data_IF_717215937852
#
_entry.id   IF_717215937852
#
_cell.length_a   1.000
_cell.length_b   1.000
_cell.length_c   1.000
_cell.angle_alpha   90.00
_cell.angle_beta   90.00
_cell.angle_gamma   90.00
#
_symmetry.space_group_name_H-M   'P 1'
#
loop_
_entity.id
_entity.type
_entity.pdbx_description
1 polymer ?
#
# COMPACT_ATOMS: atom_id res chain seq x y z
N UNK A 1 -7.32 2.52 -1.14
CA UNK A 1 -8.14 2.27 0.39
C UNK A 1 -6.95 1.56 1.01
N UNK A 2 -6.11 2.29 1.65
CA UNK A 2 -5.63 2.08 2.41
C UNK A 2 -6.01 1.62 3.99
N UNK A 3 -5.77 0.51 4.82
CA UNK A 3 -5.68 0.19 6.23
C UNK A 3 -4.46 -0.02 7.10
N UNK A 4 -4.41 0.54 8.14
CA UNK A 4 -3.35 0.55 9.21
C UNK A 4 -4.41 -0.76 10.01
N UNK A 5 -3.27 -1.67 10.88
CA UNK A 5 -3.79 -3.20 11.15
C UNK A 5 -3.21 -2.85 12.49
N UNK A 6 -3.64 -3.22 13.75
CA UNK A 6 -2.99 -3.41 15.37
C UNK A 6 -1.74 -4.46 14.98
N UNK A 7 -2.00 -5.38 14.15
CA UNK A 7 -0.94 -6.45 13.68
C UNK A 7 -1.57 -7.26 13.14
N UNK A 8 -0.56 -7.97 12.02
CA UNK A 8 -0.57 -8.31 10.75
C UNK A 8 -1.29 -10.00 11.43
N UNK A 9 -1.88 -10.52 12.32
CA UNK A 9 -2.51 -11.57 12.62
C UNK A 9 -3.81 -11.25 13.01
N UNK A 10 -4.28 -10.17 12.59
CA UNK A 10 -6.03 -9.53 12.45
C UNK A 10 -6.31 -10.15 11.38
N UNK A 11 -5.29 -10.41 10.01
CA UNK A 11 -5.59 -10.87 8.82
C UNK A 11 -6.08 -12.58 9.07
N UNK A 12 -6.07 -12.92 9.59
CA UNK A 12 -6.24 -14.69 9.94
C UNK A 12 -6.83 -14.58 11.24
N UNK A 13 -7.43 -13.88 12.11
CA UNK A 13 -8.50 -13.76 13.32
C UNK A 13 -9.72 -14.01 13.06
N UNK A 14 -10.27 -14.99 13.84
CA UNK A 14 -11.89 -15.37 13.98
C UNK A 14 -12.31 -13.96 13.52
N UNK A 15 -12.44 -13.02 14.17
CA UNK A 15 -13.25 -12.00 14.27
C UNK A 15 -13.20 -10.98 12.62
N UNK A 16 -12.30 -11.39 11.93
CA UNK A 16 -11.93 -10.62 10.63
C UNK A 16 -12.35 -11.67 9.55
N UNK A 17 -12.20 -13.18 9.45
CA UNK A 17 -12.81 -13.83 9.05
C UNK A 17 -14.18 -14.08 8.89
N UNK A 18 -15.07 -13.69 9.86
CA UNK A 18 -15.77 -14.30 10.38
C UNK A 18 -16.97 -12.96 9.50
N UNK A 19 -16.44 -11.92 9.48
CA UNK A 19 -17.06 -11.03 8.95
C UNK A 19 -17.27 -10.87 7.03
N UNK A 20 -15.79 -11.49 6.89
CA UNK A 20 -15.65 -12.03 5.05
C UNK A 20 -16.43 -12.68 5.26
N UNK A 21 -16.96 -13.64 6.20
CA UNK A 21 -17.82 -14.52 5.48
C UNK A 21 -18.90 -14.60 5.59
N UNK A 22 -19.76 -13.25 6.44
CA UNK A 22 -20.79 -13.11 6.42
C UNK A 22 -21.24 -12.10 5.99
N UNK A 23 -21.15 -11.21 4.93
CA UNK A 23 -21.37 -10.45 4.06
C UNK A 23 -22.61 -9.63 4.22
N UNK A 24 -22.99 -8.50 4.18
CA UNK A 24 -24.04 -7.98 4.44
C UNK A 24 -25.05 -8.00 2.99
N UNK A 25 -26.31 -7.63 3.40
CA UNK A 25 -27.20 -7.88 2.06
C UNK A 25 -26.76 -6.71 1.60
N UNK A 26 -25.93 -5.22 2.04
CA UNK A 26 -25.32 -4.34 0.90
C UNK A 26 -23.87 -4.87 0.04
N UNK A 27 -23.34 -5.17 0.82
CA UNK A 27 -21.87 -6.08 0.55
C UNK A 27 -22.32 -6.85 -0.47
N UNK A 28 -23.15 -7.91 -0.33
CA UNK A 28 -23.36 -9.08 -1.43
C UNK A 28 -23.50 -8.59 -2.81
N UNK A 29 -24.58 -7.49 -2.99
CA UNK A 29 -25.15 -6.65 -3.85
C UNK A 29 -23.73 -5.88 -4.43
N UNK A 30 -22.71 -4.90 -3.84
CA UNK A 30 -21.77 -4.23 -4.46
C UNK A 30 -20.94 -5.43 -5.10
N UNK A 31 -20.49 -5.93 -4.41
CA UNK A 31 -19.48 -7.12 -4.61
C UNK A 31 -19.03 -7.29 -5.60
N UNK A 32 -19.85 -7.56 -6.89
CA UNK A 32 -19.63 -8.08 -8.00
C UNK A 32 -19.25 -6.71 -8.79
N UNK A 33 -19.33 -5.71 -8.29
CA UNK A 33 -19.52 -4.40 -9.03
C UNK A 33 -17.61 -3.87 -8.97
N UNK A 34 -17.21 -4.57 -8.01
CA UNK A 34 -15.52 -4.26 -8.45
C UNK A 34 -14.80 -5.09 -8.76
N UNK A 35 -14.32 -4.30 -10.02
CA UNK A 35 -13.64 -4.44 -10.86
C UNK A 35 -11.90 -4.09 -10.94
N UNK A 36 -11.28 -4.84 -11.46
CA UNK A 36 -9.74 -4.59 -11.45
C UNK A 36 -8.54 -4.36 -9.88
N UNK A 37 -9.45 -5.41 -8.87
CA UNK A 37 -9.05 -4.98 -7.69
C UNK A 37 -7.55 -5.10 -7.40
N UNK A 38 -7.07 -4.39 -6.58
CA UNK A 38 -5.88 -4.67 -6.96
C UNK A 38 -5.93 -4.71 -4.86
N UNK A 39 -5.24 -5.83 -3.71
CA UNK A 39 -5.11 -6.21 -2.58
C UNK A 39 -4.08 -6.48 -2.17
N UNK A 40 -3.41 -6.09 -1.95
CA UNK A 40 -1.39 -6.50 -0.94
C UNK A 40 -1.60 -6.12 0.24
N UNK A 41 -1.95 -7.20 1.13
CA UNK A 41 -1.90 -7.68 2.26
C UNK A 41 -0.10 -7.69 2.67
N UNK A 42 -0.10 -6.45 3.31
CA UNK A 42 1.58 -6.12 3.48
C UNK A 42 2.16 -6.22 5.19
N UNK A 43 3.37 -6.48 4.47
CA UNK A 43 4.53 -6.16 6.28
C UNK A 43 5.11 -5.00 5.83
N UNK A 44 5.50 -3.65 6.75
CA UNK A 44 5.84 -2.69 7.00
C UNK A 44 7.40 -3.60 6.82
N UNK A 45 8.08 -2.92 5.98
CA UNK A 45 9.71 -3.50 5.58
C UNK A 45 10.68 -2.21 5.94
N UNK A 46 10.50 -0.90 5.88
CA UNK A 46 11.18 0.24 6.09
C UNK A 46 9.86 1.45 6.36
N UNK A 47 10.21 2.14 7.70
CA UNK A 47 9.30 3.49 7.73
C UNK A 47 9.87 5.01 8.11
N UNK A 48 9.77 5.43 7.46
CA UNK A 48 10.64 6.94 7.77
C UNK A 48 9.48 8.02 7.91
N UNK A 49 9.51 8.55 8.76
CA UNK A 49 9.00 9.84 9.15
C UNK A 49 7.41 9.50 9.56
N UNK A 50 6.37 10.18 9.07
CA UNK A 50 4.96 10.13 9.59
C UNK A 50 3.74 11.28 9.18
N UNK A 51 3.15 10.81 9.86
CA UNK A 51 1.90 12.20 9.85
C UNK A 51 0.86 12.09 8.65
N UNK A 52 -0.73 12.78 8.72
CA UNK A 52 -1.29 12.97 7.66
C UNK A 52 -1.00 14.27 6.62
N UNK A 53 -0.32 13.52 5.95
CA UNK A 53 -0.11 14.39 4.63
C UNK A 53 -1.15 14.78 3.36
N UNK A 54 -1.02 15.65 3.28
CA UNK A 54 -2.23 16.41 2.03
C UNK A 54 -2.02 15.43 0.21
N UNK A 55 -1.13 14.98 0.56
CA UNK A 55 -0.53 14.21 -1.19
C UNK A 55 -0.06 12.62 -0.69
N UNK A 56 -0.09 11.77 -1.37
CA UNK A 56 0.31 10.62 -1.40
C UNK A 56 0.72 10.41 -2.69
N UNK A 57 1.98 9.70 -2.91
CA UNK A 57 1.82 8.72 -4.25
C UNK A 57 2.15 7.02 -3.99
N UNK A 58 1.88 6.00 -4.19
CA UNK A 58 1.90 4.48 -4.66
C UNK A 58 3.15 4.25 -5.43
N UNK A 59 3.99 3.89 -5.47
CA UNK A 59 4.95 3.03 -6.88
C UNK A 59 4.79 1.19 -6.40
N UNK A 60 4.39 0.64 -7.01
CA UNK A 60 4.27 -0.51 -6.83
C UNK A 60 5.11 -1.22 -7.93
N UNK A 61 5.93 -1.89 -7.41
CA UNK A 61 6.75 -2.68 -8.36
C UNK A 61 7.28 -4.51 -7.87
N UNK A 62 7.64 -4.50 -9.06
CA UNK A 62 8.37 -6.08 -8.52
C UNK A 62 9.79 -6.39 -8.66
N UNK A 63 10.56 -7.09 -7.81
CA UNK A 63 12.21 -7.06 -8.09
C UNK A 63 11.92 -7.96 -8.85
N UNK A 64 13.24 -7.97 -9.76
CA UNK A 64 13.99 -9.15 -10.68
C UNK A 64 14.60 -10.15 -9.49
N UNK A 65 14.46 -10.99 -10.70
CA UNK A 65 14.51 -12.48 -9.42
C UNK A 65 16.18 -12.85 -9.24
N UNK A 66 16.34 -12.81 -7.31
CA UNK A 66 17.83 -12.71 -6.99
C UNK A 66 18.57 -11.64 -6.67
N UNK A 67 17.77 -10.33 -7.01
CA UNK A 67 17.94 -8.95 -6.37
C UNK A 67 17.12 -8.78 -5.41
N UNK A 68 16.05 -9.28 -5.07
CA UNK A 68 15.24 -9.01 -3.81
C UNK A 68 16.33 -8.17 -3.01
N UNK A 69 17.30 -8.67 -1.91
CA UNK A 69 17.64 -8.63 -1.24
C UNK A 69 18.81 -6.81 -1.00
N UNK A 70 19.06 -6.97 -2.32
CA UNK A 70 19.29 -6.06 -2.81
C UNK A 70 18.75 -4.46 -2.90
N UNK A 71 17.73 -5.13 -3.87
CA UNK A 71 16.71 -3.76 -3.98
C UNK A 71 15.92 -3.43 -2.65
N UNK A 72 15.56 -4.32 -2.17
CA UNK A 72 15.19 -3.70 -0.64
C UNK A 72 15.97 -2.95 0.09
N UNK A 73 17.23 -3.29 0.68
CA UNK A 73 18.21 -2.21 1.18
C UNK A 73 18.64 -1.04 0.71
N UNK A 74 18.72 -0.79 -1.03
CA UNK A 74 18.94 0.55 -1.54
C UNK A 74 17.81 0.97 -1.55
N UNK A 75 16.10 0.79 -1.28
CA UNK A 75 15.15 1.85 -1.42
C UNK A 75 14.92 1.83 0.34
N UNK A 76 15.33 0.92 1.45
CA UNK A 76 15.11 1.20 2.75
C UNK A 76 16.25 2.22 2.83
N UNK A 77 17.27 2.67 1.85
CA UNK A 77 18.62 3.58 2.49
C UNK A 77 17.93 5.17 1.65
N UNK A 78 16.87 4.73 0.54
CA UNK A 78 16.89 6.04 -0.45
C UNK A 78 15.42 6.86 0.25
N UNK A 79 14.56 5.96 0.72
CA UNK A 79 13.33 6.25 1.96
C UNK A 79 13.82 6.70 2.64
N UNK A 80 14.83 6.48 3.52
CA UNK A 80 15.13 6.73 4.91
C UNK A 80 15.82 8.40 4.40
N UNK A 81 16.25 8.88 2.91
CA UNK A 81 17.01 9.93 2.66
C UNK A 81 15.60 10.53 2.10
N UNK A 82 14.68 10.44 2.07
CA UNK A 82 13.55 11.08 0.71
C UNK A 82 12.51 11.58 2.35
N UNK A 83 12.46 11.06 3.16
CA UNK A 83 10.89 11.42 3.98
C UNK A 83 11.52 12.59 5.11
N UNK A 84 13.62 13.00 5.05
CA UNK A 84 13.87 14.27 5.52
C UNK A 84 13.90 15.68 4.12
N UNK A 85 13.37 15.20 3.29
CA UNK A 85 13.78 16.38 1.77
C UNK A 85 12.40 17.18 2.09
N UNK A 86 12.45 18.28 2.03
CA UNK A 86 11.60 19.40 2.15
C UNK A 86 10.22 18.84 1.37
N UNK A 87 9.24 18.95 1.12
CA UNK A 87 7.59 18.56 0.68
C UNK A 87 7.46 17.59 1.40
N UNK A 88 7.91 16.43 1.78
CA UNK A 88 7.82 14.95 2.36
C UNK A 88 7.55 15.09 3.66
N UNK A 89 6.95 13.84 3.85
CA UNK A 89 6.54 14.13 5.71
C UNK A 89 7.01 12.45 6.10
N UNK A 90 6.69 11.56 5.47
CA UNK A 90 6.69 10.06 5.41
C UNK A 90 7.39 9.16 3.90
N UNK A 91 8.11 7.91 4.10
CA UNK A 91 8.69 7.46 3.07
C UNK A 91 8.48 5.97 3.68
N UNK A 92 7.66 5.05 3.05
CA UNK A 92 7.25 3.54 3.35
C UNK A 92 7.91 2.81 2.57
N UNK A 93 8.35 1.75 3.04
CA UNK A 93 8.59 0.23 2.19
C UNK A 93 7.79 -0.69 2.89
N UNK A 94 6.19 -1.45 2.04
CA UNK A 94 5.68 -2.28 2.16
C UNK A 94 6.03 -3.86 1.34
N UNK A 95 6.03 -4.56 1.83
CA UNK A 95 6.05 -6.09 1.00
C UNK A 95 5.08 -6.71 1.37
N UNK A 96 4.12 -7.20 0.04
CA UNK A 96 2.82 -8.66 0.33
C UNK A 96 3.61 -9.66 0.72
N UNK A 97 2.97 -9.66 2.03
CA UNK A 97 2.68 -10.95 2.28
C UNK A 97 1.37 -11.48 2.25
N UNK A 98 0.65 -11.75 1.78
CA UNK A 98 -0.68 -12.62 2.40
C UNK A 98 -0.72 -13.76 2.66
N UNK A 99 -1.17 -13.83 3.73
CA UNK A 99 -1.61 -15.12 4.52
C UNK A 99 -2.19 -16.35 3.79
N UNK A 100 -1.61 -17.27 3.64
CA UNK A 100 -2.22 -18.76 3.27
C UNK A 100 -3.50 -19.19 3.67
N UNK A 101 -4.51 -19.04 3.29
CA UNK A 101 -5.96 -19.19 3.81
C UNK A 101 -5.97 -20.39 3.13
N UNK A 102 -6.76 -21.15 3.89
CA UNK A 102 -7.00 -22.92 3.43
C UNK A 102 -8.64 -22.78 2.18
N UNK A 103 -8.65 -21.48 2.41
CA UNK A 103 -10.01 -21.14 1.48
C UNK A 103 -10.28 -19.76 1.42
N UNK A 104 -11.18 -19.54 -0.05
CA UNK A 104 -11.29 -18.34 -0.47
C UNK A 104 -12.45 -17.75 0.54
N UNK A 105 -12.53 -16.46 0.90
CA UNK A 105 -13.80 -16.22 1.60
C UNK A 105 -14.94 -15.73 0.75
N UNK A 106 -16.18 -16.21 1.39
CA UNK A 106 -17.06 -15.54 0.61
C UNK A 106 -17.43 -14.53 0.23
N UNK A 107 -16.84 -13.35 1.05
CA UNK A 107 -17.35 -12.04 0.09
C UNK A 107 -15.86 -12.06 -1.28
N UNK A 108 -14.89 -12.78 -1.01
CA UNK A 108 -13.70 -13.18 -2.09
C UNK A 108 -14.33 -13.99 -3.41
N UNK A 109 -15.31 -15.36 -2.79
CA UNK A 109 -16.04 -15.95 -4.09
C UNK A 109 -16.74 -15.00 -5.14
N UNK A 110 -17.55 -13.64 -4.49
CA UNK A 110 -18.34 -13.03 -5.09
C UNK A 110 -17.76 -12.24 -6.08
N UNK A 111 -16.78 -11.72 -5.36
CA UNK A 111 -15.97 -10.51 -6.49
C UNK A 111 -14.97 -11.21 -7.47
N UNK A 112 -14.70 -12.27 -7.24
CA UNK A 112 -13.25 -13.21 -8.14
C UNK A 112 -12.12 -13.03 -7.36
N UNK A 113 -11.04 -12.70 -8.44
CA UNK A 113 -9.64 -13.14 -7.92
C UNK A 113 -9.01 -11.54 -7.72
N UNK A 114 -8.66 -11.14 -6.78
CA UNK A 114 -7.90 -9.78 -7.05
C UNK A 114 -6.62 -9.91 -7.57
N UNK A 115 -5.87 -9.03 -7.56
CA UNK A 115 -4.49 -8.50 -8.30
C UNK A 115 -3.90 -8.48 -6.82
N UNK A 116 -2.46 -8.47 -7.11
CA UNK A 116 -1.85 -7.98 -5.96
C UNK A 116 -0.16 -7.34 -6.57
N UNK A 117 0.32 -6.54 -5.96
CA UNK A 117 1.37 -5.78 -6.24
C UNK A 117 2.12 -6.28 -5.37
N UNK A 118 3.66 -6.57 -5.72
CA UNK A 118 4.40 -7.67 -4.97
C UNK A 118 4.99 -6.40 -3.84
N UNK A 119 5.76 -5.46 -4.09
CA UNK A 119 5.85 -4.23 -3.52
C UNK A 119 5.13 -2.72 -3.88
N UNK A 120 5.11 -2.15 -2.37
CA UNK A 120 4.41 -0.87 -2.51
C UNK A 120 5.32 0.29 -1.77
N UNK A 121 5.97 1.48 -2.45
CA UNK A 121 6.13 2.49 -1.97
C UNK A 121 5.42 3.26 -1.39
N UNK A 122 5.39 3.95 -0.30
CA UNK A 122 4.29 5.16 -0.17
C UNK A 122 4.71 6.16 0.45
N UNK A 123 5.18 7.52 -0.92
CA UNK A 123 5.80 8.82 0.12
C UNK A 123 4.24 9.64 0.33
N UNK A 124 4.45 9.96 1.22
CA UNK A 124 3.49 11.61 1.71
C UNK A 124 4.30 12.75 1.88
N UNK A 125 3.58 13.67 2.09
CA UNK A 125 3.91 15.35 1.65
C UNK A 125 3.16 16.31 1.16
N UNK A 126 3.34 17.28 2.18
CA UNK A 126 2.31 18.36 1.74
C UNK A 126 2.78 19.04 0.37
N UNK A 127 3.71 19.02 0.04
CA UNK A 127 4.30 19.58 -1.48
C UNK A 127 3.62 18.47 -2.53
N UNK A 128 3.13 18.55 -3.50
CA UNK A 128 2.73 17.48 -4.48
C UNK A 128 3.98 17.05 -5.59
N UNK A 129 4.26 18.64 -5.90
CA UNK A 129 5.30 18.59 -6.74
C UNK A 129 6.85 18.22 -6.28
N UNK A 130 6.63 18.29 -5.14
CA UNK A 130 8.13 17.56 -4.50
C UNK A 130 8.34 16.27 -4.79
N UNK A 131 6.82 15.76 -4.06
CA UNK A 131 6.49 13.97 -4.31
C UNK A 131 6.62 14.02 -5.92
N UNK A 132 6.42 14.54 -7.04
CA UNK A 132 6.00 14.24 -8.41
C UNK A 132 7.61 14.51 -8.93
N UNK A 133 8.50 15.11 -8.54
CA UNK A 133 10.12 15.02 -8.99
C UNK A 133 10.34 13.95 -8.71
N UNK A 134 10.12 13.78 -6.92
CA UNK A 134 11.29 12.27 -6.48
C UNK A 134 10.73 11.34 -7.05
N UNK A 135 9.41 11.25 -7.56
CA UNK A 135 8.60 10.07 -8.06
C UNK A 135 9.06 9.83 -9.73
N UNK A 136 9.48 11.28 -10.58
CA UNK A 136 9.93 10.97 -12.09
C UNK A 136 11.45 10.90 -11.82
N UNK A 137 12.47 11.65 -10.87
CA UNK A 137 13.35 11.12 -10.97
C UNK A 137 13.94 9.91 -10.33
N UNK A 138 14.23 10.04 -8.93
CA UNK A 138 14.71 9.24 -8.13
C UNK A 138 14.13 8.02 -7.81
N UNK A 139 12.89 7.77 -8.13
CA UNK A 139 12.01 6.48 -8.16
C UNK A 139 11.77 6.76 -10.12
N UNK A 140 11.97 6.83 -10.50
CA UNK A 140 11.52 6.35 -12.04
C UNK A 140 11.97 5.18 -12.37
N UNK A 141 10.92 4.62 -13.37
CA UNK A 141 11.14 3.52 -14.24
C UNK A 141 12.43 2.99 -13.97
N UNK A 142 12.99 4.04 -15.07
CA UNK A 142 14.40 3.77 -15.15
C UNK A 142 15.52 3.60 -13.84
N UNK A 143 15.18 4.18 -12.88
CA UNK A 143 16.36 4.80 -12.05
C UNK A 143 15.80 3.18 -11.00
N UNK A 144 14.80 2.44 -10.61
CA UNK A 144 14.01 1.60 -10.39
C UNK A 144 15.11 0.05 -11.02
N UNK A 145 14.74 0.61 -12.60
CA UNK A 145 15.43 -1.10 -13.50
C UNK A 145 16.80 -1.11 -12.85
N UNK A 146 17.65 0.06 -12.69
CA UNK A 146 19.28 0.04 -12.41
C UNK A 146 19.13 -0.64 -10.78
N UNK A 147 18.56 -0.42 -9.79
CA UNK A 147 18.44 -0.98 -8.58
C UNK A 147 18.09 -2.89 -8.10
N UNK A 148 17.54 -3.67 -9.79
CA UNK A 148 16.96 -4.57 -9.62
C UNK A 148 15.44 -4.98 -9.75
N UNK A 149 14.93 -3.52 -10.10
CA UNK A 149 13.18 -3.78 -10.21
C UNK A 149 13.03 -4.50 -11.29
N UNK A 150 12.07 -4.57 -11.85
CA UNK A 150 11.27 -4.91 -13.11
C UNK A 150 10.71 -3.74 -13.99
N UNK A 151 10.56 -3.71 -15.40
CA UNK A 151 10.33 -2.56 -16.02
C UNK A 151 9.13 -2.40 -16.29
N UNK A 152 8.09 -2.58 -15.20
CA UNK A 152 6.91 -2.68 -14.99
C UNK A 152 6.23 -1.67 -13.85
N UNK A 153 6.64 -0.51 -13.36
CA UNK A 153 6.34 -0.02 -12.18
C UNK A 153 5.04 0.77 -12.01
N UNK A 154 3.98 0.59 -11.08
CA UNK A 154 2.67 1.80 -11.14
C UNK A 154 2.82 2.42 -10.52
N UNK A 155 2.96 3.93 -10.75
CA UNK A 155 2.50 5.15 -10.28
C UNK A 155 1.40 5.70 -9.93
N UNK A 156 1.06 5.74 -9.20
CA UNK A 156 -0.29 5.76 -8.48
C UNK A 156 -0.49 7.04 -7.34
N UNK A 157 -1.44 8.46 -8.11
CA UNK A 157 -1.18 9.38 -6.80
C UNK A 157 -2.42 10.31 -6.47
N UNK A 158 -2.66 10.44 -5.24
CA UNK A 158 -3.55 10.61 -4.37
C UNK A 158 -3.50 11.80 -3.60
N UNK A 159 -4.64 12.88 -3.45
CA UNK A 159 -4.88 14.08 -2.81
C UNK A 159 -5.88 13.67 -1.87
N UNK A 160 -5.49 13.86 -0.68
CA UNK A 160 -6.26 13.99 0.67
C UNK A 160 -7.39 14.94 0.62
N UNK A 161 -8.53 14.65 0.51
CA UNK A 161 -9.46 14.68 0.58
C UNK A 161 -10.12 15.60 1.78
N UNK A 162 -9.56 14.39 2.73
CA UNK A 162 -10.73 14.55 3.97
C UNK A 162 -10.01 13.72 5.27
N UNK A 163 -9.56 13.94 6.97
CA UNK A 163 -9.51 13.20 7.55
C UNK A 163 -10.72 13.46 8.71
N UNK A 164 -10.87 12.13 9.53
CA UNK A 164 -11.04 12.45 11.00
C UNK A 164 -10.60 11.40 11.40
N UNK A 165 -10.53 11.98 12.95
CA UNK A 165 -9.76 11.14 14.28
C UNK A 165 -11.15 10.61 14.96
N UNK A 166 -10.79 9.73 16.44
CA UNK A 166 -12.00 9.15 16.76
C UNK A 166 -12.62 10.58 17.48
N UNK A 167 -11.65 11.66 17.55
CA UNK A 167 -12.47 12.64 18.41
C UNK A 167 -13.19 13.52 17.31
N UNK A 168 -13.47 13.18 16.23
CA UNK A 168 -14.52 14.06 15.39
C UNK A 168 -15.91 13.46 14.99
N UNK A 169 -15.99 12.03 15.66
CA UNK A 169 -17.06 11.00 15.49
C UNK A 169 -17.73 11.57 16.70
N UNK A 170 -19.33 12.12 16.75
CA UNK A 170 -20.23 12.95 17.72
C UNK A 170 -20.91 11.46 18.49
N UNK A 171 -20.24 11.46 19.84
CA UNK A 171 -21.02 10.41 20.55
C UNK A 171 -22.40 10.01 20.27
N UNK A 172 -22.51 8.90 20.31
CA UNK A 172 -24.00 8.32 19.70
C UNK A 172 -24.00 7.48 20.74
#
# INVERSE_FOLDING_TARGET
>A
MLYELERYEVLTSKGYLDRLNAPTPWSTKMMPHHLGMVRSQCRVAASFGGGVATSLATIRLSPEAGREAELQAHLSETLGTLAHMPGLTGAHLLLTDTPRTSSPTTEQQIRGKDGAADWIMLLSGYDAEAIEQVAADRLSPAALGTLGAQDNPTIGRYRLAFTMTPQDMATI
#
